data_IF_161840647922
#
_entry.id   IF_161840647922
#
_cell.length_a   1.000
_cell.length_b   1.000
_cell.length_c   1.000
_cell.angle_alpha   90.00
_cell.angle_beta   90.00
_cell.angle_gamma   90.00
#
_symmetry.space_group_name_H-M   'P 1'
#
loop_
_entity.id
_entity.type
_entity.pdbx_description
1 polymer ?
#
# COMPACT_ATOMS: atom_id res chain seq x y z
N UNK A 1 0.12 2.46 -14.21
CA UNK A 1 -0.95 2.00 -13.98
C UNK A 1 -1.54 3.33 -13.03
N UNK A 2 -2.83 3.27 -13.20
CA UNK A 2 -3.81 3.95 -11.42
C UNK A 2 -4.01 3.32 -10.94
N UNK A 3 -3.82 3.79 -9.30
CA UNK A 3 -3.98 3.15 -8.32
C UNK A 3 -4.67 4.45 -7.04
N UNK A 4 -5.58 4.13 -6.20
CA UNK A 4 -6.22 4.49 -5.32
C UNK A 4 -5.30 4.14 -4.12
N UNK A 5 -5.33 5.80 -3.83
CA UNK A 5 -4.16 5.32 -2.31
C UNK A 5 -5.05 6.41 -1.58
N UNK A 6 -5.58 5.65 -0.25
CA UNK A 6 -6.27 7.05 0.69
C UNK A 6 -6.82 7.90 -0.19
N UNK A 7 -7.63 7.17 -0.89
CA UNK A 7 -9.08 7.73 -2.21
C UNK A 7 -8.26 8.73 -2.51
N UNK A 8 -6.91 8.88 -2.95
CA UNK A 8 -6.53 9.41 -4.03
C UNK A 8 -5.60 8.80 -5.31
N UNK A 9 -5.70 9.79 -6.32
CA UNK A 9 -5.32 8.63 -7.21
C UNK A 9 -3.61 8.90 -7.54
N UNK A 10 -2.96 7.86 -7.58
CA UNK A 10 -1.35 7.73 -7.95
C UNK A 10 -1.35 6.90 -9.05
N UNK A 11 -0.52 7.47 -9.70
CA UNK A 11 -0.02 6.86 -10.77
C UNK A 11 1.68 5.68 -10.41
N UNK A 12 1.40 4.12 -10.87
CA UNK A 12 2.37 3.58 -10.35
C UNK A 12 2.65 2.58 -11.60
N UNK A 13 4.01 2.51 -11.39
CA UNK A 13 4.47 1.30 -12.62
C UNK A 13 4.14 0.43 -12.68
N UNK A 14 3.94 -0.50 -13.86
CA UNK A 14 3.40 -1.66 -13.88
C UNK A 14 4.50 -2.68 -13.32
N UNK A 15 3.83 -3.90 -12.30
CA UNK A 15 4.31 -4.78 -11.91
C UNK A 15 5.01 -3.90 -10.93
N UNK A 16 4.26 -2.43 -9.92
CA UNK A 16 4.88 -2.32 -8.37
C UNK A 16 4.27 -3.34 -7.72
N UNK A 17 4.86 -3.68 -6.74
CA UNK A 17 4.68 -4.56 -5.72
C UNK A 17 4.11 -3.57 -4.15
N UNK A 18 3.01 -3.92 -3.66
CA UNK A 18 2.61 -2.93 -1.91
C UNK A 18 3.80 -2.43 -1.56
N UNK A 19 5.21 -3.48 -1.55
CA UNK A 19 6.16 -3.03 -0.37
C UNK A 19 7.16 -1.91 -1.51
N UNK A 20 6.89 -1.75 -2.51
CA UNK A 20 7.80 -0.85 -3.29
C UNK A 20 6.87 0.60 -3.26
N UNK A 21 5.60 0.36 -3.42
CA UNK A 21 4.42 1.22 -3.35
C UNK A 21 4.96 2.17 -2.20
N UNK A 22 4.86 1.36 -0.70
CA UNK A 22 5.01 2.12 0.50
C UNK A 22 6.24 2.79 0.47
N UNK A 23 7.61 2.50 0.01
CA UNK A 23 9.15 2.96 -0.18
C UNK A 23 8.51 4.10 -0.70
N UNK A 24 8.54 4.59 -1.94
CA UNK A 24 8.01 5.44 -3.10
C UNK A 24 6.59 6.57 -2.47
N UNK A 25 6.29 6.30 -1.48
CA UNK A 25 5.08 7.07 -0.87
C UNK A 25 5.86 7.27 0.97
N UNK A 26 7.17 6.97 0.90
CA UNK A 26 7.76 7.54 2.02
C UNK A 26 7.18 6.73 3.52
N UNK A 27 7.04 5.64 3.28
CA UNK A 27 6.25 4.53 4.10
C UNK A 27 7.34 4.16 5.10
N UNK A 28 8.40 3.61 4.06
CA UNK A 28 9.76 2.77 4.12
C UNK A 28 9.75 2.36 5.40
N UNK A 29 9.42 1.34 6.01
CA UNK A 29 10.06 0.91 7.61
C UNK A 29 8.93 1.53 8.32
N UNK A 30 8.15 2.43 8.54
CA UNK A 30 6.94 2.54 9.00
C UNK A 30 6.61 1.72 9.50
N UNK A 31 5.64 1.65 10.46
CA UNK A 31 4.45 0.55 11.13
C UNK A 31 3.06 1.37 10.57
N UNK A 32 2.46 0.87 9.39
CA UNK A 32 1.40 0.85 8.75
C UNK A 32 0.49 -0.35 8.52
N UNK A 33 -0.06 0.01 8.67
CA UNK A 33 -1.40 -1.55 8.62
C UNK A 33 -1.77 -1.00 6.69
N UNK A 34 -1.82 -2.09 6.06
CA UNK A 34 -2.57 -1.95 4.53
C UNK A 34 -3.64 -2.70 4.26
N UNK A 35 -4.96 -1.87 4.18
CA UNK A 35 -5.60 -2.71 3.54
C UNK A 35 -5.62 -2.62 1.99
N UNK A 36 -5.66 -3.63 1.17
CA UNK A 36 -6.44 -3.91 -0.57
C UNK A 36 -7.39 -4.30 -0.82
N UNK A 37 -8.10 -3.24 -1.30
CA UNK A 37 -9.47 -3.50 -1.85
C UNK A 37 -10.36 -4.10 -0.99
N UNK A 38 -10.55 -3.73 0.20
CA UNK A 38 -10.90 -3.74 1.53
C UNK A 38 -10.97 -5.16 2.51
N UNK A 39 -9.81 -5.73 1.78
CA UNK A 39 -9.02 -6.89 2.51
C UNK A 39 -7.68 -6.39 3.58
N UNK A 40 -7.56 -6.58 4.69
CA UNK A 40 -6.14 -6.21 5.33
C UNK A 40 -5.00 -7.76 4.59
N UNK A 41 -3.89 -6.54 3.94
CA UNK A 41 -3.16 -7.12 3.22
C UNK A 41 -1.45 -7.40 4.93
N UNK A 42 -1.43 -8.54 5.31
CA UNK A 42 -0.39 -8.80 6.02
C UNK A 42 0.82 -8.28 5.77
N UNK A 43 1.72 -7.78 6.60
CA UNK A 43 2.99 -7.32 6.20
C UNK A 43 3.79 -8.08 5.53
N UNK A 44 4.12 -9.69 5.60
CA UNK A 44 4.66 -10.56 5.15
C UNK A 44 4.38 -10.90 3.61
N UNK A 45 3.43 -10.28 3.00
CA UNK A 45 2.64 -10.44 1.56
C UNK A 45 3.28 -8.88 0.57
N UNK A 46 3.36 -8.07 1.32
CA UNK A 46 3.61 -6.69 0.97
C UNK A 46 4.63 -6.43 -0.23
N UNK A 47 5.42 -7.62 -0.04
CA UNK A 47 6.49 -7.51 -0.98
C UNK A 47 6.49 -8.81 -2.04
N UNK A 48 5.55 -9.43 -2.15
CA UNK A 48 4.47 -10.89 -2.95
C UNK A 48 3.23 -10.16 -3.95
N UNK A 49 2.51 -9.19 -3.45
CA UNK A 49 1.43 -8.59 -3.98
C UNK A 49 2.04 -7.40 -4.69
N UNK A 50 1.69 -8.33 -5.81
CA UNK A 50 1.43 -6.84 -7.09
C UNK A 50 0.45 -6.32 -7.17
N UNK A 51 0.36 -4.88 -7.53
CA UNK A 51 -0.71 -4.22 -7.90
C UNK A 51 -1.38 -4.47 -9.19
N UNK A 52 -2.17 -3.91 -9.33
CA UNK A 52 -2.92 -4.09 -10.62
C UNK A 52 -3.58 -3.05 -10.97
N UNK A 53 -4.02 -2.06 -12.24
CA UNK A 53 -4.72 -1.22 -12.50
C UNK A 53 -6.26 -1.41 -11.71
N UNK A 54 -6.51 -0.18 -11.00
CA UNK A 54 -7.94 0.15 -10.59
C UNK A 54 -7.92 -0.10 -8.95
N UNK A 55 -6.46 -1.28 -8.44
CA UNK A 55 -6.65 -1.72 -7.13
C UNK A 55 -6.85 -0.19 -6.00
N UNK A 56 -7.50 -0.20 -4.92
CA UNK A 56 -7.34 0.13 -3.81
C UNK A 56 -6.47 0.29 -2.83
N UNK A 57 -5.97 1.23 -1.87
CA UNK A 57 -5.13 0.77 -0.62
C UNK A 57 -5.59 1.83 0.48
N UNK A 58 -5.86 1.08 1.43
CA UNK A 58 -5.88 2.10 2.57
C UNK A 58 -4.81 1.99 3.83
N UNK A 59 -4.02 2.78 3.77
CA UNK A 59 -2.55 3.29 4.05
C UNK A 59 -2.72 3.56 5.85
N UNK A 60 -3.18 2.98 7.07
CA UNK A 60 -3.06 3.47 8.45
C UNK A 60 -2.13 3.27 8.64
N UNK A 61 -1.29 4.28 9.66
CA UNK A 61 -0.53 4.95 10.28
C UNK A 61 -0.98 4.02 11.62
N UNK A 62 -0.45 3.26 12.07
CA UNK A 62 -0.55 3.42 13.39
C UNK A 62 -0.23 4.19 14.62
N UNK A 63 -1.37 4.82 15.23
CA UNK A 63 -1.12 5.48 16.38
C UNK A 63 -1.41 4.84 17.70
N UNK A 64 0.57 4.26 17.85
CA UNK A 64 0.77 3.96 18.65
C UNK A 64 0.74 4.60 20.51
N UNK A 65 -0.62 4.07 20.86
CA UNK A 65 -0.62 4.65 22.28
C UNK A 65 0.47 3.62 23.66
N UNK A 66 0.96 3.92 24.35
CA UNK A 66 1.37 3.41 25.20
C UNK A 66 0.50 3.48 26.40
#
# INVERSE_FOLDING_TARGET
>A
MIVTVNDQAYEARDGTDVAELLQNLGFAGQRVAVELNREVLPRSLHAQTRLREGDRLEIIRAVGGG
#
